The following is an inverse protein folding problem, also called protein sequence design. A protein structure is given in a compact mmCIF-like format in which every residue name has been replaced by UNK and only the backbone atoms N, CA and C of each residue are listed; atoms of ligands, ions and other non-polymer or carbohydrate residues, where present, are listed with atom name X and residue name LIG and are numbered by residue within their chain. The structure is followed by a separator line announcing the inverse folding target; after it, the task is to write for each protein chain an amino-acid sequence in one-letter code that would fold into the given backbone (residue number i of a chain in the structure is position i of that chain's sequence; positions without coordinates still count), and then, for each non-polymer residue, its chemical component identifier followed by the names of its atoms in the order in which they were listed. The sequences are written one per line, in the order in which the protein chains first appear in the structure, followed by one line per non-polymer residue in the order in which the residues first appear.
data_IF_984163224147
#
_entry.id   IF_984163224147
#
_cell.length_a   1.000
_cell.length_b   1.000
_cell.length_c   1.000
_cell.angle_alpha   90.00
_cell.angle_beta   90.00
_cell.angle_gamma   90.00
#
_symmetry.space_group_name_H-M   'P 1'
#
loop_
_entity.id
_entity.type
_entity.pdbx_description
1 polymer ?
#
# COMPACT_ATOMS: atom_id res chain seq x y z
N UNK A 1 -24.99 -2.21 -4.44
CA UNK A 1 -24.43 -2.52 -3.09
C UNK A 1 -25.29 -2.88 -2.31
N UNK A 2 -25.36 -4.13 -1.71
CA UNK A 2 -26.10 -5.07 -0.68
C UNK A 2 -26.37 -5.13 0.94
N UNK A 3 -26.56 -3.25 0.92
CA UNK A 3 -26.25 -3.23 2.66
C UNK A 3 -27.75 -3.74 3.22
N UNK A 4 -27.09 -4.79 3.84
CA UNK A 4 -28.00 -5.33 5.18
C UNK A 4 -28.49 -4.72 6.03
N UNK A 5 -30.41 -5.19 5.56
CA UNK A 5 -31.26 -4.56 7.00
C UNK A 5 -30.62 -4.21 8.00
N UNK A 6 -30.53 -3.21 8.67
CA UNK A 6 -30.08 -3.13 10.23
C UNK A 6 -28.39 -2.35 10.23
N UNK A 7 -27.69 -3.08 9.05
CA UNK A 7 -26.33 -2.84 9.03
C UNK A 7 -25.68 -1.23 9.17
N UNK A 8 -25.27 -0.79 10.32
CA UNK A 8 -24.75 1.15 9.86
C UNK A 8 -24.35 1.09 8.66
N UNK A 9 -24.57 2.24 8.05
CA UNK A 9 -23.85 2.68 6.54
C UNK A 9 -22.42 2.85 6.74
N UNK A 10 -21.20 2.74 5.45
CA UNK A 10 -20.26 3.02 6.16
C UNK A 10 -19.61 4.32 6.62
N UNK A 11 -20.21 5.78 6.46
CA UNK A 11 -20.08 6.41 7.06
C UNK A 11 -20.40 6.67 8.59
N UNK A 12 -21.35 5.95 9.32
CA UNK A 12 -21.56 5.59 10.55
C UNK A 12 -20.40 5.17 11.20
N UNK A 13 -20.13 3.99 10.66
CA UNK A 13 -19.05 2.70 10.99
C UNK A 13 -17.23 3.37 11.31
N UNK A 14 -17.14 4.38 10.09
CA UNK A 14 -15.88 5.44 10.00
C UNK A 14 -16.48 6.39 11.20
N UNK A 15 -17.33 7.20 11.49
CA UNK A 15 -17.67 7.74 12.66
C UNK A 15 -17.47 7.05 14.21
N UNK A 16 -17.88 6.37 14.21
CA UNK A 16 -17.28 5.67 15.43
C UNK A 16 -15.91 5.01 15.73
N UNK A 17 -15.62 4.85 15.10
CA UNK A 17 -14.10 4.49 15.10
C UNK A 17 -13.18 6.35 14.89
N UNK A 18 -13.75 6.92 14.54
CA UNK A 18 -12.89 7.99 15.27
C UNK A 18 -13.19 9.03 16.51
N UNK A 19 -14.35 8.65 16.83
CA UNK A 19 -15.01 8.93 18.03
C UNK A 19 -14.23 8.41 19.19
N UNK A 20 -13.64 8.52 20.62
CA UNK A 20 -12.61 8.13 21.42
C UNK A 20 -14.10 7.48 22.38
N UNK A 21 -14.91 7.59 22.29
CA UNK A 21 -16.08 7.34 22.94
C UNK A 21 -16.42 5.54 22.63
N UNK A 22 -16.03 5.11 21.72
CA UNK A 22 -16.59 3.69 21.71
C UNK A 22 -14.62 2.91 20.96
N UNK A 23 -13.79 3.43 22.09
CA UNK A 23 -13.06 2.53 22.77
C UNK A 23 -12.42 1.12 22.33
N UNK A 24 -13.66 0.64 23.04
CA UNK A 24 -13.93 -0.96 22.88
C UNK A 24 -14.27 -1.30 21.36
N UNK A 25 -15.17 -0.28 20.30
CA UNK A 25 -15.70 -1.12 19.25
C UNK A 25 -14.46 -1.01 18.11
N UNK A 26 -13.34 0.23 18.29
CA UNK A 26 -12.26 0.34 17.57
C UNK A 26 -11.44 -0.93 18.00
N UNK A 27 -11.06 -1.50 18.94
CA UNK A 27 -10.29 -2.48 19.83
C UNK A 27 -10.78 -3.78 19.03
N UNK A 28 -12.08 -4.14 18.99
CA UNK A 28 -12.83 -5.14 18.59
C UNK A 28 -12.47 -4.74 16.88
N UNK A 29 -12.53 -3.88 16.28
CA UNK A 29 -12.58 -3.53 14.63
C UNK A 29 -11.32 -3.93 14.26
N UNK A 30 -10.43 -3.67 14.90
CA UNK A 30 -8.79 -3.71 15.05
C UNK A 30 -8.58 -5.56 14.51
N UNK A 31 -9.19 -6.06 15.76
CA UNK A 31 -8.98 -7.53 15.91
C UNK A 31 -9.72 -8.67 14.43
N UNK A 32 -11.15 -7.56 14.24
CA UNK A 32 -11.70 -8.14 13.21
C UNK A 32 -10.69 -7.85 11.36
N UNK A 33 -9.83 -6.97 11.77
CA UNK A 33 -9.13 -6.50 10.77
C UNK A 33 -8.07 -7.59 10.72
N UNK A 34 -7.38 -7.71 11.75
CA UNK A 34 -6.61 -8.95 11.53
C UNK A 34 -7.31 -10.17 11.02
N UNK A 35 -8.83 -10.66 12.14
CA UNK A 35 -9.11 -12.20 11.22
C UNK A 35 -9.69 -11.82 10.02
N UNK A 36 -9.65 -10.64 9.53
CA UNK A 36 -10.13 -10.51 7.64
C UNK A 36 -8.97 -10.92 7.07
N UNK A 37 -7.28 -10.42 8.00
CA UNK A 37 -6.24 -11.06 6.76
C UNK A 37 -6.47 -11.65 7.06
N UNK A 38 -6.25 -12.76 8.44
CA UNK A 38 -6.00 -14.50 8.26
C UNK A 38 -7.09 -14.78 7.03
N UNK A 39 -8.40 -14.70 6.60
CA UNK A 39 -9.20 -15.17 5.88
C UNK A 39 -9.26 -15.04 4.57
N UNK A 40 -8.37 -13.61 4.37
CA UNK A 40 -7.97 -13.75 2.78
C UNK A 40 -6.59 -14.54 2.63
N UNK A 41 -5.95 -14.62 3.63
CA UNK A 41 -4.62 -15.77 3.55
C UNK A 41 -5.27 -16.74 2.75
N UNK A 42 -5.85 -17.11 3.73
CA UNK A 42 -6.74 -18.67 3.11
C UNK A 42 -7.02 -18.56 1.97
N UNK A 43 -8.23 -17.78 1.65
CA UNK A 43 -9.07 -17.42 0.21
C UNK A 43 -7.46 -17.55 -0.68
N UNK A 44 -6.41 -17.16 -0.36
CA UNK A 44 -5.49 -17.20 -1.28
C UNK A 44 -4.93 -18.77 -1.59
N UNK A 45 -4.58 -20.14 -0.60
CA UNK A 45 -4.71 -21.25 -1.18
C UNK A 45 -5.80 -21.47 -2.15
N UNK A 46 -6.88 -21.35 -0.79
CA UNK A 46 -8.46 -21.66 -2.06
C UNK A 46 -8.18 -21.26 -3.55
N UNK A 47 -7.80 -20.25 -3.91
CA UNK A 47 -7.83 -20.03 -5.57
C UNK A 47 -6.41 -20.87 -5.96
N UNK A 48 -5.51 -20.63 -5.94
CA UNK A 48 -3.94 -21.26 -6.30
C UNK A 48 -4.48 -22.67 -6.48
N UNK A 49 -5.15 -23.71 -5.55
CA UNK A 49 -5.82 -24.65 -5.32
C UNK A 49 -7.00 -25.19 -6.31
N UNK A 50 -7.92 -23.98 -7.07
CA UNK A 50 -8.64 -23.95 -7.98
C UNK A 50 -8.24 -23.94 -9.52
N UNK A 51 -7.92 -25.18 -9.88
CA UNK A 51 -7.59 -25.87 -11.38
C UNK A 51 -8.74 -25.39 -12.18
N UNK A 52 -9.92 -25.53 -11.60
CA UNK A 52 -11.09 -25.09 -12.05
C UNK A 52 -11.10 -24.20 -13.90
N UNK A 53 -11.84 -24.55 -14.93
CA UNK A 53 -11.62 -23.93 -16.03
C UNK A 53 -10.65 -23.15 -16.73
N UNK A 54 -9.52 -23.64 -16.06
CA UNK A 54 -7.86 -23.67 -16.77
C UNK A 54 -7.64 -24.51 -18.19
N UNK A 55 -8.44 -25.23 -18.54
CA UNK A 55 -8.56 -25.61 -19.87
C UNK A 55 -10.17 -25.62 -20.41
N UNK A 56 -10.45 -25.77 -21.79
CA UNK A 56 -11.37 -25.95 -22.17
C UNK A 56 -10.80 -26.82 -23.62
N UNK A 57 -12.31 -27.33 -24.03
CA UNK A 57 -12.25 -28.12 -25.53
C UNK A 57 -12.58 -26.84 -26.81
N UNK A 58 -11.36 -26.58 -28.08
CA UNK A 58 -11.56 -26.20 -28.98
C UNK A 58 -12.43 -26.63 -30.12
N UNK A 59 -12.93 -26.09 -30.62
CA UNK A 59 -14.28 -27.03 -31.86
C UNK A 59 -13.65 -28.09 -32.54
N UNK A 60 -12.15 -28.35 -32.21
CA UNK A 60 -11.61 -29.32 -32.89
C UNK A 60 -11.24 -30.35 -32.03
N UNK A 61 -12.28 -30.63 -30.83
CA UNK A 61 -11.76 -31.56 -29.36
C UNK A 61 -10.56 -31.61 -28.76
N UNK A 62 -9.69 -30.45 -29.26
CA UNK A 62 -8.19 -30.35 -28.55
C UNK A 62 -8.52 -29.17 -26.96
N UNK A 63 -7.70 -29.81 -26.37
CA UNK A 63 -8.02 -29.08 -24.98
C UNK A 63 -7.05 -27.77 -25.07
N UNK A 64 -7.42 -26.65 -24.67
CA UNK A 64 -6.44 -25.80 -24.82
C UNK A 64 -6.64 -24.78 -23.32
N UNK A 65 -5.13 -24.02 -23.06
CA UNK A 65 -5.23 -23.24 -21.74
C UNK A 65 -6.07 -22.44 -21.50
N UNK A 66 -6.65 -21.85 -20.82
CA UNK A 66 -7.57 -20.61 -20.60
C UNK A 66 -6.29 -19.90 -20.07
N UNK A 67 -5.79 -18.84 -20.78
CA UNK A 67 -5.06 -18.13 -19.87
C UNK A 67 -5.61 -16.96 -19.16
N UNK A 68 -6.42 -16.72 -19.65
CA UNK A 68 -7.31 -15.26 -19.01
C UNK A 68 -7.76 -15.19 -17.62
N UNK A 69 -8.43 -16.84 -17.50
CA UNK A 69 -8.47 -17.64 -16.07
C UNK A 69 -7.63 -18.06 -15.27
N UNK A 70 -6.57 -18.39 -16.48
CA UNK A 70 -4.33 -18.23 -14.75
C UNK A 70 -4.62 -16.53 -14.74
N UNK A 71 -4.29 -15.97 -15.92
CA UNK A 71 -3.61 -14.09 -15.62
C UNK A 71 -5.22 -14.26 -14.04
N UNK A 72 -6.35 -14.12 -14.67
CA UNK A 72 -7.28 -13.46 -13.19
C UNK A 72 -6.72 -14.21 -12.10
N UNK A 73 -7.06 -14.92 -11.85
CA UNK A 73 -6.33 -16.21 -10.20
C UNK A 73 -5.15 -15.78 -10.03
N UNK A 74 -3.94 -15.16 -10.74
CA UNK A 74 -2.44 -14.34 -10.52
C UNK A 74 -3.25 -12.90 -9.83
N UNK A 75 -4.61 -12.29 -10.38
CA UNK A 75 -4.27 -10.85 -10.23
C UNK A 75 -5.09 -11.07 -8.46
N UNK A 76 -5.90 -12.16 -8.97
CA UNK A 76 -6.52 -11.83 -7.24
C UNK A 76 -5.90 -12.60 -6.27
N UNK A 77 -4.79 -13.14 -6.32
CA UNK A 77 -4.11 -13.70 -5.24
C UNK A 77 -3.08 -12.42 -4.87
N UNK A 78 -2.68 -12.01 -5.95
CA UNK A 78 -2.03 -10.81 -5.32
C UNK A 78 -2.27 -9.40 -5.01
N UNK A 79 -4.03 -9.29 -5.33
CA UNK A 79 -4.44 -8.10 -4.94
C UNK A 79 -4.83 -8.72 -3.07
N UNK A 80 -5.61 -9.90 -2.83
CA UNK A 80 -5.13 -10.37 -1.61
C UNK A 80 -4.16 -10.79 -0.82
N UNK A 81 -2.68 -10.47 -1.12
CA UNK A 81 -1.65 -10.56 -0.81
C UNK A 81 -1.42 -9.05 -0.34
N UNK A 82 -1.32 -7.98 -1.02
CA UNK A 82 -1.42 -6.68 -1.04
C UNK A 82 -2.42 -6.36 0.23
N UNK A 83 -3.44 -6.60 0.06
CA UNK A 83 -3.96 -6.06 1.26
C UNK A 83 -4.05 -6.48 2.42
N UNK A 84 -3.39 -8.41 2.95
CA UNK A 84 -3.15 -8.87 4.15
C UNK A 84 -1.94 -8.38 4.52
N UNK A 85 -1.21 -7.72 3.71
CA UNK A 85 0.18 -7.42 4.26
C UNK A 85 -0.10 -5.93 4.65
N UNK A 86 -1.36 -5.01 4.58
CA UNK A 86 -1.36 -4.17 4.74
C UNK A 86 -2.71 -3.90 6.35
N UNK A 87 -3.08 -5.05 5.84
CA UNK A 87 -4.16 -5.35 7.35
C UNK A 87 -3.54 -5.85 8.85
N UNK A 88 -2.69 -6.49 8.04
CA UNK A 88 -1.62 -7.17 9.79
C UNK A 88 -0.32 -7.01 8.92
N UNK A 89 0.35 -6.31 9.07
CA UNK A 89 1.66 -5.98 8.81
C UNK A 89 2.84 -6.65 9.44
N UNK A 90 2.76 -6.63 10.90
CA UNK A 90 3.04 -8.13 11.56
C UNK A 90 3.26 -9.06 11.24
N UNK A 91 2.36 -9.69 10.92
CA UNK A 91 1.98 -11.23 10.17
C UNK A 91 2.25 -11.37 8.91
N UNK A 92 1.60 -10.25 7.76
CA UNK A 92 2.11 -10.50 6.75
C UNK A 92 2.44 -9.80 5.57
N UNK A 93 3.37 -8.22 6.62
CA UNK A 93 4.11 -7.88 5.72
C UNK A 93 5.46 -8.38 5.08
N UNK A 94 5.67 -7.68 4.21
CA UNK A 94 7.08 -7.73 3.56
C UNK A 94 8.36 -7.74 4.46
N UNK A 95 8.45 -8.56 5.10
CA UNK A 95 9.47 -8.74 6.73
C UNK A 95 10.55 -8.50 5.77
N UNK A 96 10.98 -7.83 5.52
CA UNK A 96 12.22 -6.82 4.40
C UNK A 96 12.87 -6.70 5.97
N UNK A 97 13.47 -7.70 6.55
CA UNK A 97 14.91 -7.00 7.55
C UNK A 97 15.99 -6.51 6.29
N UNK A 98 15.30 -4.98 6.24
CA UNK A 98 16.38 -3.96 5.96
C UNK A 98 17.96 -4.07 6.62
N UNK A 99 18.63 -5.30 6.51
CA UNK A 99 19.69 -5.49 7.20
C UNK A 99 20.74 -4.12 6.69
N UNK A 100 20.96 -3.16 7.41
CA UNK A 100 21.67 -2.10 7.34
C UNK A 100 23.21 -3.21 7.81
N UNK A 101 23.81 -3.83 6.35
CA UNK A 101 25.17 -4.09 6.97
C UNK A 101 25.79 -3.29 6.91
N UNK A 102 26.17 -2.86 8.39
CA UNK A 102 26.83 -1.77 9.04
C UNK A 102 27.95 -2.42 8.82
N UNK A 103 28.49 -1.65 7.58
CA UNK A 103 30.42 -2.04 7.73
C UNK A 103 30.64 -1.23 8.48
N UNK A 104 31.70 -1.99 9.88
CA UNK A 104 32.21 -1.97 10.52
C UNK A 104 31.85 0.01 11.66
N UNK A 105 31.11 -0.16 12.82
CA UNK A 105 32.00 0.93 13.14
C UNK A 105 32.20 2.76 12.60
N UNK A 106 31.49 3.24 12.12
CA UNK A 106 31.73 4.50 11.83
C UNK A 106 30.43 5.04 11.63
N UNK A 107 30.01 5.98 11.96
CA UNK A 107 28.83 7.13 12.03
C UNK A 107 28.47 7.05 11.01
N UNK A 108 27.61 7.43 9.65
CA UNK A 108 27.58 7.82 8.69
C UNK A 108 27.57 9.69 8.85
N UNK A 109 29.23 9.96 8.60
CA UNK A 109 29.14 11.08 8.27
C UNK A 109 28.72 11.76 7.21
N UNK A 110 27.28 12.42 7.09
CA UNK A 110 26.50 13.29 6.28
C UNK A 110 27.32 14.50 6.20
N UNK A 111 28.06 14.54 4.90
CA UNK A 111 28.65 16.49 4.65
C UNK A 111 27.95 16.99 3.41
N UNK A 112 27.33 17.93 4.24
CA UNK A 112 26.68 19.08 2.87
C UNK A 112 27.22 20.24 2.66
N UNK A 113 27.66 20.03 1.67
CA UNK A 113 28.46 21.77 0.87
C UNK A 113 26.82 22.37 0.30
N UNK A 114 26.35 23.68 1.38
CA UNK A 114 25.51 24.43 1.12
C UNK A 114 26.40 25.58 0.28
N UNK A 115 26.11 25.95 -1.05
CA UNK A 115 26.83 27.20 -1.82
C UNK A 115 25.48 28.22 -2.09
N UNK A 116 26.03 29.45 -0.82
CA UNK A 116 24.99 30.29 -1.82
C UNK A 116 25.71 31.06 -2.87
N UNK A 117 25.03 31.67 -3.37
CA UNK A 117 25.17 32.33 -4.80
C UNK A 117 24.69 33.53 -4.82
N UNK A 118 25.73 34.66 -4.70
CA UNK A 118 25.13 35.77 -4.55
C UNK A 118 24.63 36.42 -6.42
N UNK A 119 23.47 37.08 -5.96
CA UNK A 119 22.69 37.90 -7.50
C UNK A 119 23.82 38.67 -7.57
N UNK A 120 24.25 38.41 -9.42
CA UNK A 120 24.80 39.90 -9.80
C UNK A 120 23.94 41.37 -9.15
N UNK A 121 24.91 42.09 -8.93
CA UNK A 121 24.27 43.63 -8.56
C UNK A 121 23.84 44.08 -10.01
N UNK A 122 22.11 44.13 -9.71
CA UNK A 122 21.67 45.35 -10.19
C UNK A 122 22.32 46.47 -10.27
N UNK A 123 23.10 47.22 -11.69
CA UNK A 123 23.49 48.32 -11.57
C UNK A 123 22.18 49.07 -11.82
N UNK A 124 21.44 49.94 -10.52
CA UNK A 124 20.50 50.81 -10.82
C UNK A 124 21.25 52.57 -11.09
N UNK A 125 20.79 52.84 -12.06
CA UNK A 125 21.08 54.00 -12.94
C UNK A 125 20.82 55.34 -11.80
N UNK A 126 21.76 55.81 -12.05
CA UNK A 126 22.01 57.51 -11.79
C UNK A 126 21.84 58.47 -11.04
N UNK A 127 22.04 59.16 -9.76
CA UNK A 127 21.90 60.34 -9.43
C UNK A 127 22.90 61.18 -9.86
N UNK A 128 22.37 62.27 -10.51
CA UNK A 128 23.37 63.60 -11.23
C UNK A 128 23.50 64.35 -9.92
N UNK A 129 24.49 65.29 -9.18
CA UNK A 129 24.68 66.38 -8.80
C UNK A 129 25.92 66.91 -8.16
N UNK A 130 26.65 67.22 -8.68
CA UNK A 130 26.74 68.92 -8.81
C UNK A 130 28.06 69.31 -7.64
N UNK A 131 29.31 70.19 -8.22
CA UNK A 131 29.78 71.26 -7.49
C UNK A 131 30.68 71.04 -6.59
N UNK A 132 31.65 71.44 -7.09
CA UNK A 132 32.85 72.70 -6.55
C UNK A 132 33.97 72.78 -7.21
#
# INVERSE_FOLDING_TARGET
MLARPGMPSKSMVMRWLADERYIEFRDQYACAREDLADKLADEILQIADDGSNDTFLDANGNVKVNHDVIARARLQIDARKWLAAKLAPKKYGDGGRLENSGINHGSMQVKSTVTFVHPPNCDEDGEVSEDN
#
